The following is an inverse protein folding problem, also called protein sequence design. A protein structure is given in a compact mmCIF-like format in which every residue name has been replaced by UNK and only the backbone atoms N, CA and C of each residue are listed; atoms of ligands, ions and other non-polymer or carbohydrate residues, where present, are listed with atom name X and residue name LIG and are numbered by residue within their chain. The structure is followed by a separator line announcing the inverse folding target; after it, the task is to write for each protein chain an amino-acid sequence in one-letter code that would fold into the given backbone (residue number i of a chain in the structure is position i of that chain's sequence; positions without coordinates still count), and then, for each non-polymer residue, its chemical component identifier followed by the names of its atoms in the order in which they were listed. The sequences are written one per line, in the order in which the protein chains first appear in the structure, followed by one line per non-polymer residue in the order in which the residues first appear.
data_IF_152440508006
#
_entry.id   IF_152440508006
#
_cell.length_a   1.000
_cell.length_b   1.000
_cell.length_c   1.000
_cell.angle_alpha   90.00
_cell.angle_beta   90.00
_cell.angle_gamma   90.00
#
_symmetry.space_group_name_H-M   'P 1'
#
loop_
_entity.id
_entity.type
_entity.pdbx_description
1 polymer ?
#
# COMPACT_ATOMS: atom_id res chain seq x y z
N UNK A 1 -18.59 1.60 21.31
CA UNK A 1 -16.86 1.29 21.15
C UNK A 1 -16.46 1.14 20.07
N UNK A 2 -16.73 2.32 19.12
CA UNK A 2 -15.88 1.73 17.84
C UNK A 2 -14.84 2.01 17.46
N UNK A 3 -14.46 0.64 17.60
CA UNK A 3 -12.83 0.91 17.08
C UNK A 3 -12.50 1.21 15.83
N UNK A 4 -11.80 2.74 15.62
CA UNK A 4 -11.31 3.23 14.72
C UNK A 4 -10.46 1.86 14.31
N UNK A 5 -9.86 1.13 13.09
CA UNK A 5 -8.83 0.59 12.74
C UNK A 5 -7.73 1.42 12.61
N UNK A 6 -7.16 1.12 14.11
CA UNK A 6 -5.91 1.59 14.04
C UNK A 6 -4.85 1.28 12.78
N UNK A 7 -5.42 1.87 11.64
CA UNK A 7 -4.34 1.37 10.43
C UNK A 7 -3.03 1.06 10.54
N UNK A 8 -2.32 -0.41 11.35
CA UNK A 8 -0.86 -0.04 11.30
C UNK A 8 -0.31 0.69 10.24
N UNK A 9 0.69 1.61 10.65
CA UNK A 9 1.75 2.37 9.82
C UNK A 9 2.22 1.21 8.91
N UNK A 10 2.37 1.74 8.08
CA UNK A 10 3.21 0.77 6.93
C UNK A 10 4.95 0.77 8.01
N UNK A 11 5.00 -0.20 7.59
CA UNK A 11 6.57 -0.16 8.86
C UNK A 11 7.63 -0.10 7.48
N UNK A 12 8.44 0.24 7.59
CA UNK A 12 9.96 0.80 6.67
C UNK A 12 10.15 -0.42 6.82
N UNK A 13 10.37 -0.92 4.95
CA UNK A 13 10.75 -1.92 4.30
C UNK A 13 12.48 -1.71 5.03
N UNK A 14 12.79 -2.98 5.40
CA UNK A 14 14.57 -3.35 5.85
C UNK A 14 15.25 -3.05 4.70
N UNK A 15 15.34 -2.88 3.76
CA UNK A 15 15.50 -2.50 2.53
C UNK A 15 15.55 -1.03 1.64
N UNK A 16 14.81 -0.18 2.77
CA UNK A 16 14.23 0.96 1.98
C UNK A 16 15.18 1.94 1.69
N UNK A 17 15.30 2.92 -0.17
CA UNK A 17 16.17 3.61 -0.48
C UNK A 17 16.18 5.10 0.14
N UNK A 18 14.90 5.40 1.53
CA UNK A 18 14.90 6.34 1.75
C UNK A 18 15.61 6.08 2.99
N UNK A 19 16.02 7.60 3.55
CA UNK A 19 16.74 7.59 4.79
C UNK A 19 15.18 7.61 6.07
N UNK A 20 15.70 6.41 7.20
CA UNK A 20 14.64 6.82 7.91
C UNK A 20 13.51 7.70 8.44
N UNK A 21 14.58 9.07 8.25
CA UNK A 21 13.36 9.98 8.43
C UNK A 21 12.71 10.74 7.41
N UNK A 22 13.01 10.65 6.48
CA UNK A 22 12.32 10.95 5.41
C UNK A 22 11.09 9.99 5.26
N UNK A 23 11.33 8.94 5.33
CA UNK A 23 10.56 8.16 4.96
C UNK A 23 9.28 8.00 6.04
N UNK A 24 9.35 8.25 7.22
CA UNK A 24 8.49 8.73 8.41
C UNK A 24 7.36 10.24 7.97
N UNK A 25 8.40 11.10 7.24
CA UNK A 25 7.83 12.20 6.74
C UNK A 25 6.70 12.10 5.37
N UNK A 26 7.39 11.43 4.95
CA UNK A 26 6.48 10.63 3.37
C UNK A 26 5.10 9.37 3.44
N UNK A 27 5.74 8.84 4.64
CA UNK A 27 4.31 7.66 5.05
C UNK A 27 3.38 8.11 5.13
N UNK A 28 3.25 9.66 6.24
CA UNK A 28 1.92 10.82 6.62
C UNK A 28 1.91 10.76 5.68
N UNK A 29 1.85 11.04 3.98
CA UNK A 29 1.12 11.24 2.70
C UNK A 29 0.46 10.60 2.04
N UNK A 30 -0.43 11.17 1.32
CA UNK A 30 -1.13 9.98 -0.15
C UNK A 30 -0.63 10.10 -1.16
N UNK A 31 -0.16 8.96 -1.98
CA UNK A 31 0.76 8.77 -3.13
C UNK A 31 0.12 7.91 -3.83
N UNK A 32 -0.70 8.56 -5.48
CA UNK A 32 -1.31 7.80 -6.23
C UNK A 32 -0.28 6.46 -6.50
N UNK A 33 -0.92 5.30 -6.73
CA UNK A 33 -0.76 3.51 -6.61
C UNK A 33 -1.07 2.96 -8.10
N UNK A 34 -1.94 3.62 -8.65
CA UNK A 34 -2.60 3.24 -9.81
C UNK A 34 -3.78 3.90 -10.41
N UNK A 35 -4.08 3.50 -11.73
CA UNK A 35 -5.27 4.12 -11.91
C UNK A 35 -6.50 2.78 -12.03
N UNK A 36 -7.37 3.38 -11.79
CA UNK A 36 -9.12 2.75 -11.71
C UNK A 36 -9.02 1.61 -13.22
N UNK A 37 -8.81 2.03 -14.20
CA UNK A 37 -9.15 1.52 -15.45
C UNK A 37 -7.80 0.35 -15.61
N UNK A 38 -6.66 0.07 -14.56
CA UNK A 38 -5.87 -0.52 -14.90
C UNK A 38 -5.63 -1.71 -13.98
N UNK A 39 -6.96 -1.37 -12.77
CA UNK A 39 -6.97 -2.51 -11.83
C UNK A 39 -8.32 -3.06 -12.26
N UNK A 40 -7.44 -4.74 -12.31
CA UNK A 40 -8.20 -6.32 -12.83
C UNK A 40 -8.35 -6.94 -11.86
N UNK A 41 -8.83 -7.94 -11.50
CA UNK A 41 -9.18 -9.13 -10.53
C UNK A 41 -7.78 -9.98 -10.16
N UNK A 42 -6.98 -9.78 -10.91
CA UNK A 42 -5.49 -10.58 -11.03
C UNK A 42 -5.21 -9.68 -10.18
N UNK A 43 -4.00 -10.39 -9.17
CA UNK A 43 -3.23 -9.66 -8.38
C UNK A 43 -2.06 -8.65 -9.19
N UNK A 44 -2.03 -7.25 -9.03
CA UNK A 44 -0.76 -6.51 -9.59
C UNK A 44 0.23 -6.39 -8.85
N UNK A 45 1.29 -5.97 -9.10
CA UNK A 45 2.36 -5.65 -7.78
C UNK A 45 2.81 -4.31 -8.22
N UNK A 46 2.58 -3.45 -7.14
CA UNK A 46 2.78 -2.04 -7.11
C UNK A 46 3.71 -1.66 -5.96
N UNK A 47 4.39 -0.36 -5.97
CA UNK A 47 4.88 0.06 -5.16
C UNK A 47 4.82 1.08 -4.53
N UNK A 48 4.77 1.24 -2.76
CA UNK A 48 4.49 2.36 -2.49
C UNK A 48 6.00 2.63 -1.59
N UNK A 49 6.57 3.72 -1.32
CA UNK A 49 7.70 4.16 -0.55
C UNK A 49 8.47 2.86 0.07
N UNK A 50 8.66 2.13 -1.03
CA UNK A 50 9.71 1.12 -0.84
C UNK A 50 9.12 0.09 -0.62
N UNK A 51 7.87 -0.33 0.15
CA UNK A 51 6.89 -1.37 0.20
C UNK A 51 6.44 -1.60 -1.02
N UNK A 52 6.77 -2.88 -1.22
CA UNK A 52 5.62 -4.39 -2.11
C UNK A 52 3.91 -4.47 -1.69
N UNK A 53 3.40 -4.22 -2.55
CA UNK A 53 2.15 -4.46 -2.19
C UNK A 53 2.03 -4.81 -3.57
N UNK A 54 0.16 -5.50 -3.18
CA UNK A 54 -0.53 -6.48 -4.50
C UNK A 54 -2.02 -5.70 -4.35
N UNK A 55 -1.80 -5.12 -5.43
CA UNK A 55 -3.35 -4.53 -5.69
C UNK A 55 -4.52 -5.14 -6.43
N UNK A 56 -5.78 -5.37 -6.02
CA UNK A 56 -6.84 -6.23 -7.20
C UNK A 56 -7.91 -5.64 -6.85
N UNK A 57 -8.88 -5.92 -7.13
CA UNK A 57 -10.27 -5.75 -7.28
C UNK A 57 -11.22 -7.36 -7.17
N UNK A 58 -12.27 -7.00 -5.99
CA UNK A 58 -12.62 -8.08 -6.37
C UNK A 58 -13.97 -8.36 -7.12
N UNK A 59 -14.51 -9.46 -7.46
CA UNK A 59 -16.07 -9.64 -8.32
C UNK A 59 -17.26 -8.36 -8.13
N UNK A 60 -16.82 -8.01 -6.70
CA UNK A 60 -18.68 -7.17 -6.35
C UNK A 60 -17.67 -5.55 -6.60
N UNK A 61 -16.25 -5.34 -7.23
CA UNK A 61 -16.24 -4.22 -7.67
C UNK A 61 -15.23 -3.35 -6.57
N UNK A 62 -14.99 -3.95 -5.30
CA UNK A 62 -13.73 -3.45 -3.96
C UNK A 62 -12.90 -3.28 -4.65
N UNK A 63 -11.76 -2.41 -4.45
CA UNK A 63 -10.57 -2.78 -4.33
C UNK A 63 -9.61 -2.41 -3.23
N UNK A 64 -8.79 -3.37 -3.36
CA UNK A 64 -7.90 -3.84 -2.05
C UNK A 64 -6.70 -4.16 -2.53
N UNK A 65 -6.05 -3.01 -1.33
CA UNK A 65 -4.35 -2.99 -1.59
C UNK A 65 -4.12 -3.86 -0.44
N UNK A 66 -3.01 -4.78 -0.60
CA UNK A 66 -2.54 -5.74 0.31
C UNK A 66 -1.23 -5.51 0.72
N UNK A 67 -0.32 -5.89 1.63
CA UNK A 67 0.85 -6.24 1.91
C UNK A 67 1.42 -7.32 0.76
N UNK A 68 2.55 -7.27 0.03
CA UNK A 68 2.85 -8.44 -0.95
C UNK A 68 4.24 -9.11 0.26
N UNK A 69 3.47 -9.67 1.16
CA UNK A 69 4.51 -10.46 2.19
C UNK A 69 4.57 -12.12 2.18
N UNK A 70 6.06 -12.86 2.10
CA UNK A 70 5.48 -14.35 2.13
C UNK A 70 4.85 -14.83 3.28
#
# INVERSE_FOLDING_TARGET
MNAIPTLTPLAMPCNSSFEAKDWEILSSHWYPVARIQDVSTAPQRVKLLDVNMALYKTESGEIHLVRDIC
#
